data_IF_318005281821
#
_entry.id   IF_318005281821
#
_cell.length_a   1.000
_cell.length_b   1.000
_cell.length_c   1.000
_cell.angle_alpha   90.00
_cell.angle_beta   90.00
_cell.angle_gamma   90.00
#
_symmetry.space_group_name_H-M   'P 1'
#
loop_
_entity.id
_entity.type
_entity.pdbx_description
1 polymer ?
#
# COMPACT_ATOMS: atom_id res chain seq x y z
N UNK A 1 19.50 -9.83 -17.17
CA UNK A 1 20.25 -10.30 -16.58
C UNK A 1 20.12 -10.16 -15.10
N UNK A 2 18.82 -10.54 -14.39
CA UNK A 2 19.25 -9.80 -12.94
C UNK A 2 20.54 -9.91 -12.05
N UNK A 3 21.53 -9.16 -11.48
CA UNK A 3 22.58 -8.85 -11.42
C UNK A 3 22.22 -9.00 -9.35
N UNK A 4 22.97 -9.92 -8.88
CA UNK A 4 22.59 -10.25 -7.37
C UNK A 4 24.18 -9.78 -7.06
N UNK A 5 23.53 -9.04 -6.11
CA UNK A 5 25.38 -8.40 -5.62
C UNK A 5 24.84 -8.15 -3.76
N UNK A 6 25.70 -8.42 -2.59
CA UNK A 6 25.73 -8.99 -1.35
C UNK A 6 26.50 -7.78 -0.88
N UNK A 7 26.89 -6.83 -0.24
CA UNK A 7 27.37 -6.45 0.63
C UNK A 7 28.05 -7.20 2.08
N UNK A 8 29.18 -7.86 2.02
CA UNK A 8 30.17 -8.19 2.93
C UNK A 8 30.01 -7.58 4.51
N UNK A 9 28.95 -7.61 5.35
CA UNK A 9 28.56 -6.67 6.10
C UNK A 9 29.16 -7.65 7.57
N UNK A 10 29.56 -8.94 7.32
CA UNK A 10 30.22 -9.28 8.30
C UNK A 10 31.59 -9.86 8.78
N UNK A 11 32.59 -9.02 8.36
CA UNK A 11 33.76 -8.39 8.45
C UNK A 11 34.29 -7.61 9.69
N UNK A 12 33.29 -8.38 10.98
CA UNK A 12 34.03 -7.47 11.97
C UNK A 12 35.38 -7.98 12.71
N UNK A 13 36.35 -8.33 11.85
CA UNK A 13 37.89 -8.04 12.74
C UNK A 13 38.16 -7.45 13.40
N UNK A 14 38.30 -7.02 14.81
CA UNK A 14 38.69 -6.13 15.54
C UNK A 14 40.27 -5.91 15.04
N UNK A 15 41.04 -4.68 14.10
CA UNK A 15 42.11 -4.26 13.94
C UNK A 15 41.92 -2.94 13.97
N UNK A 16 42.56 -2.13 14.85
CA UNK A 16 42.53 -0.42 14.88
C UNK A 16 44.06 -0.23 14.67
N UNK A 17 43.75 0.45 13.23
CA UNK A 17 44.73 1.30 12.83
C UNK A 17 44.50 1.24 11.27
N UNK A 18 43.35 1.18 9.95
CA UNK A 18 44.02 1.57 8.67
C UNK A 18 42.54 1.96 8.30
N UNK A 19 42.31 2.79 7.51
CA UNK A 19 41.05 2.81 6.75
C UNK A 19 40.67 2.39 5.94
N UNK A 20 39.09 1.47 6.57
CA UNK A 20 38.27 0.33 6.55
C UNK A 20 37.89 1.04 4.90
N UNK A 21 38.24 0.87 3.74
CA UNK A 21 37.33 0.52 2.24
C UNK A 21 36.76 -0.51 2.70
N UNK A 22 35.02 0.20 2.15
CA UNK A 22 34.19 -0.92 2.16
C UNK A 22 34.46 -1.08 1.07
N UNK A 23 33.98 -2.45 1.41
CA UNK A 23 33.85 -3.62 1.15
C UNK A 23 33.87 -3.54 -0.45
N UNK A 24 34.47 -3.78 -1.55
CA UNK A 24 33.64 -3.33 -2.70
C UNK A 24 32.81 -4.83 -3.22
N UNK A 25 31.79 -4.46 -3.50
CA UNK A 25 30.20 -5.40 -4.05
C UNK A 25 30.66 -6.00 -4.99
N UNK A 26 30.61 -7.64 -4.16
CA UNK A 26 30.85 -8.97 -4.85
C UNK A 26 29.99 -9.34 -5.73
N UNK A 27 30.05 -9.22 -7.26
CA UNK A 27 29.40 -9.53 -7.90
C UNK A 27 28.73 -11.05 -7.86
N UNK A 28 28.30 -11.76 -7.55
CA UNK A 28 27.61 -13.24 -7.62
C UNK A 28 27.41 -13.58 -8.92
N UNK A 29 28.07 -14.50 -9.85
CA UNK A 29 27.90 -14.66 -10.94
C UNK A 29 26.90 -16.09 -10.24
N UNK A 30 25.42 -16.00 -11.04
CA UNK A 30 24.39 -16.93 -10.84
C UNK A 30 24.79 -18.21 -11.22
N UNK A 31 25.77 -18.94 -12.33
CA UNK A 31 26.03 -20.15 -12.84
C UNK A 31 27.28 -20.95 -11.57
N UNK A 32 27.73 -20.18 -10.74
CA UNK A 32 28.55 -20.86 -9.71
C UNK A 32 27.36 -21.02 -8.32
N UNK A 33 26.70 -20.51 -7.91
CA UNK A 33 25.80 -20.49 -7.14
C UNK A 33 24.67 -21.79 -7.14
N UNK A 34 24.25 -22.03 -8.44
CA UNK A 34 23.64 -23.36 -8.81
C UNK A 34 24.25 -24.54 -8.57
N UNK A 35 25.29 -24.49 -8.38
CA UNK A 35 25.61 -25.76 -7.88
C UNK A 35 25.69 -26.11 -6.88
N UNK A 36 25.51 -25.05 -5.91
CA UNK A 36 25.79 -25.18 -3.89
C UNK A 36 24.17 -25.26 -3.71
N UNK A 37 23.17 -24.17 -4.57
CA UNK A 37 21.82 -23.86 -4.04
C UNK A 37 20.65 -24.08 -5.30
N UNK A 38 19.77 -24.08 -5.04
CA UNK A 38 18.70 -24.49 -5.92
C UNK A 38 18.06 -23.21 -6.44
N UNK A 39 19.02 -22.35 -7.29
CA UNK A 39 19.00 -20.94 -7.80
C UNK A 39 17.11 -20.77 -8.15
N UNK A 40 16.70 -21.33 -8.62
CA UNK A 40 15.42 -20.75 -9.04
C UNK A 40 14.40 -21.27 -8.16
N UNK A 41 14.12 -22.09 -6.60
CA UNK A 41 13.63 -21.83 -5.71
C UNK A 41 13.61 -20.73 -5.12
N UNK A 42 15.30 -19.98 -4.88
CA UNK A 42 15.61 -18.72 -4.38
C UNK A 42 14.59 -17.99 -4.89
N UNK A 43 15.11 -17.67 -6.33
CA UNK A 43 14.16 -16.20 -7.03
C UNK A 43 12.55 -16.86 -6.73
N UNK A 44 12.20 -17.54 -6.53
CA UNK A 44 10.58 -17.73 -6.28
C UNK A 44 10.29 -17.28 -5.16
N UNK A 45 11.58 -17.75 -3.94
CA UNK A 45 10.89 -16.99 -2.63
C UNK A 45 11.42 -16.03 -2.72
N UNK A 46 12.40 -15.10 -3.59
CA UNK A 46 12.41 -13.24 -3.00
C UNK A 46 10.92 -12.64 -4.46
N UNK A 47 11.01 -13.42 -5.06
CA UNK A 47 9.59 -12.85 -6.00
C UNK A 47 8.09 -12.79 -5.40
N UNK A 48 8.34 -13.83 -4.63
CA UNK A 48 7.02 -13.98 -3.14
C UNK A 48 6.81 -12.81 -2.19
N UNK A 49 8.18 -12.88 -1.96
CA UNK A 49 8.45 -12.19 -0.80
C UNK A 49 8.00 -10.21 -1.13
N UNK A 50 8.94 -9.88 -2.28
CA UNK A 50 8.54 -8.98 -3.21
C UNK A 50 6.92 -8.33 -3.14
N UNK A 51 5.75 -9.66 -3.79
CA UNK A 51 4.74 -9.63 -3.81
C UNK A 51 3.91 -9.25 -2.45
N UNK A 52 4.19 -10.02 -1.64
CA UNK A 52 3.80 -9.63 -0.16
C UNK A 52 4.30 -8.14 0.50
N UNK A 53 5.24 -8.02 0.37
CA UNK A 53 5.49 -6.76 0.79
C UNK A 53 4.75 -5.43 -0.65
N UNK A 54 4.64 -5.77 -1.44
CA UNK A 54 3.32 -5.12 -2.43
C UNK A 54 2.04 -4.73 -1.82
N UNK A 55 2.11 -6.14 -1.44
CA UNK A 55 0.50 -6.31 -1.04
C UNK A 55 0.70 -5.87 0.76
N UNK A 56 1.43 -5.40 1.33
CA UNK A 56 1.53 -4.80 2.17
C UNK A 56 1.55 -3.56 2.59
N UNK A 57 1.96 -2.66 1.41
CA UNK A 57 1.98 -1.30 1.32
C UNK A 57 1.19 -0.76 0.97
N UNK A 58 0.12 -1.44 0.04
CA UNK A 58 -0.86 -1.32 -0.23
C UNK A 58 -1.88 -1.40 0.91
N UNK A 59 -1.90 -2.20 1.44
CA UNK A 59 -2.83 -2.40 2.99
C UNK A 59 -2.31 -1.30 3.89
N UNK A 60 -1.29 -1.30 3.90
CA UNK A 60 -0.96 -0.35 4.94
C UNK A 60 -0.76 1.21 5.00
N UNK A 61 -0.01 1.76 3.55
CA UNK A 61 0.43 2.70 3.29
C UNK A 61 0.03 3.70 2.44
N UNK A 62 -1.30 3.61 2.51
CA UNK A 62 -2.66 4.30 1.74
C UNK A 62 -2.86 5.66 2.57
N UNK A 63 -1.99 5.51 3.76
CA UNK A 63 -2.20 7.15 4.44
C UNK A 63 -1.82 8.45 3.49
N UNK A 64 -0.96 8.45 2.32
CA UNK A 64 -1.28 9.73 1.58
C UNK A 64 -2.24 9.99 0.07
N UNK A 65 -2.28 8.59 0.16
CA UNK A 65 -3.69 8.56 -0.86
C UNK A 65 -4.65 8.38 -0.15
N UNK A 66 -5.30 8.56 0.95
CA UNK A 66 -6.50 8.86 1.39
C UNK A 66 -7.39 9.10 0.87
N UNK A 67 -7.33 10.64 0.66
CA UNK A 67 -8.15 11.32 0.14
C UNK A 67 -9.24 11.20 -1.16
N UNK A 68 -7.86 10.60 -1.90
CA UNK A 68 -8.18 10.26 -3.44
C UNK A 68 -8.78 8.92 -3.42
N UNK A 69 -8.27 8.03 -2.50
CA UNK A 69 -8.79 6.71 -2.73
C UNK A 69 -10.13 6.49 -2.20
N UNK A 70 -10.72 7.48 -1.21
CA UNK A 70 -12.04 7.73 -1.00
C UNK A 70 -13.04 7.88 -1.79
N UNK A 71 -12.60 8.55 -3.06
CA UNK A 71 -13.21 8.75 -4.03
C UNK A 71 -13.64 8.00 -5.10
N UNK A 72 -12.76 7.29 -4.99
CA UNK A 72 -12.10 6.12 -6.01
C UNK A 72 -13.26 4.67 -5.55
N UNK A 73 -13.62 4.41 -4.10
CA UNK A 73 -14.51 3.13 -3.67
C UNK A 73 -15.45 3.25 -4.68
N UNK A 74 -16.05 1.54 -5.01
CA UNK A 74 -17.09 1.34 -5.51
C UNK A 74 -18.25 1.29 -4.41
N UNK A 75 -19.14 1.64 -5.01
CA UNK A 75 -20.54 1.65 -4.44
C UNK A 75 -21.47 0.76 -4.96
N UNK A 76 -22.05 -0.66 -4.94
CA UNK A 76 -23.05 -0.92 -5.67
C UNK A 76 -24.45 -0.32 -4.85
N UNK A 77 -25.14 0.65 -5.82
CA UNK A 77 -26.07 1.24 -5.81
C UNK A 77 -27.40 1.00 -6.78
N UNK A 78 -28.23 0.24 -6.17
CA UNK A 78 -29.24 -0.03 -7.47
C UNK A 78 -28.89 -0.86 -8.12
N UNK A 79 -27.85 -2.00 -8.19
CA UNK A 79 -27.44 -2.98 -9.10
C UNK A 79 -26.76 -2.63 -9.65
N UNK A 80 -26.07 -1.37 -9.79
CA UNK A 80 -25.13 -1.37 -10.64
C UNK A 80 -23.87 -1.05 -9.69
N UNK A 81 -22.32 -0.89 -10.56
CA UNK A 81 -21.43 -0.50 -9.41
C UNK A 81 -21.19 1.14 -9.75
N UNK A 82 -21.11 1.99 -9.17
CA UNK A 82 -20.36 3.58 -9.11
C UNK A 82 -19.34 3.75 -8.56
N UNK A 83 -18.63 4.81 -8.80
CA UNK A 83 -18.11 5.59 -8.15
C UNK A 83 -18.08 6.45 -7.08
N UNK A 84 -18.09 6.37 -5.71
CA UNK A 84 -18.08 7.36 -4.74
C UNK A 84 -18.16 8.94 -5.18
N UNK A 85 -17.37 9.34 -5.91
CA UNK A 85 -17.31 10.60 -6.68
C UNK A 85 -18.49 10.78 -7.73
N UNK A 86 -19.49 10.16 -7.71
CA UNK A 86 -20.44 9.64 -8.98
C UNK A 86 -21.73 10.00 -8.35
N UNK A 87 -22.02 9.60 -6.82
CA UNK A 87 -23.06 9.29 -6.12
C UNK A 87 -23.06 10.23 -5.35
N UNK A 88 -21.56 10.85 -4.98
CA UNK A 88 -22.05 12.09 -3.93
C UNK A 88 -20.91 13.70 -4.23
N UNK A 89 -21.12 14.61 -4.02
CA UNK A 89 -20.44 15.90 -3.54
C UNK A 89 -19.14 15.63 -2.61
N UNK A 90 -17.86 16.01 -2.89
CA UNK A 90 -16.86 15.75 -2.03
C UNK A 90 -16.64 17.12 -1.68
N UNK A 91 -16.39 17.53 -0.26
CA UNK A 91 -15.65 18.63 0.12
C UNK A 91 -13.96 18.22 0.79
N UNK A 92 -13.15 18.67 0.85
CA UNK A 92 -12.13 18.40 0.75
C UNK A 92 -11.58 19.70 2.41
N UNK A 93 -11.38 18.57 3.36
CA UNK A 93 -11.02 19.91 4.47
C UNK A 93 -9.37 19.03 5.07
N UNK A 94 -8.49 20.14 5.36
CA UNK A 94 -7.41 19.35 6.07
C UNK A 94 -6.93 18.28 6.80
N UNK A 95 -8.14 18.04 7.85
CA UNK A 95 -8.56 16.90 8.24
C UNK A 95 -9.42 16.34 8.40
N UNK A 96 -10.65 16.82 7.59
CA UNK A 96 -12.27 16.17 7.40
C UNK A 96 -12.38 16.26 5.95
N UNK A 97 -12.79 14.92 5.68
CA UNK A 97 -13.34 15.08 3.94
C UNK A 97 -14.68 14.95 4.38
N UNK A 98 -15.58 16.02 3.86
CA UNK A 98 -16.87 15.65 3.96
C UNK A 98 -17.57 15.26 2.53
N UNK A 99 -18.27 14.52 2.73
CA UNK A 99 -19.48 13.80 1.57
C UNK A 99 -20.56 14.41 1.42
N UNK A 100 -21.52 14.81 0.68
CA UNK A 100 -22.14 14.98 0.39
C UNK A 100 -23.12 14.46 -0.28
N UNK A 101 -24.21 13.50 0.37
CA UNK A 101 -25.32 13.10 -0.61
C UNK A 101 -27.12 13.56 -0.78
N UNK A 102 -26.75 14.39 -1.26
CA UNK A 102 -28.21 15.22 -1.19
C UNK A 102 -28.51 14.88 -2.10
N UNK A 103 -27.94 14.31 -3.31
CA UNK A 103 -28.76 13.92 -4.47
C UNK A 103 -29.24 12.45 -4.53
N UNK A 104 -28.75 11.72 -3.65
CA UNK A 104 -29.39 10.32 -3.68
C UNK A 104 -29.11 9.88 -2.00
N UNK A 105 -30.20 10.08 -1.00
CA UNK A 105 -30.33 10.03 0.42
C UNK A 105 -30.08 8.42 0.52
N UNK A 106 -30.98 7.81 -0.41
CA UNK A 106 -31.12 6.35 -0.39
C UNK A 106 -29.70 5.47 -0.78
N UNK A 107 -29.17 5.97 -1.11
CA UNK A 107 -27.37 5.90 -1.19
C UNK A 107 -26.48 5.96 -0.28
N UNK A 108 -26.99 6.43 1.68
CA UNK A 108 -26.12 6.50 2.14
C UNK A 108 -25.50 5.44 2.71
N UNK A 109 -26.42 4.09 3.00
CA UNK A 109 -26.39 3.08 3.77
C UNK A 109 -25.18 2.13 2.91
N UNK A 110 -25.27 1.91 1.60
CA UNK A 110 -24.12 1.58 0.88
C UNK A 110 -22.98 2.46 1.03
N UNK A 111 -23.14 3.83 0.78
CA UNK A 111 -21.94 4.72 0.96
C UNK A 111 -21.03 3.87 1.89
N UNK A 112 -21.74 4.43 3.28
CA UNK A 112 -21.39 3.81 4.57
C UNK A 112 -20.55 2.53 4.74
N UNK A 113 -21.25 1.79 3.99
CA UNK A 113 -20.77 -0.02 3.95
C UNK A 113 -19.67 0.00 3.20
N UNK A 114 -20.00 0.72 2.13
CA UNK A 114 -18.47 0.58 0.92
C UNK A 114 -17.27 1.00 1.87
N UNK A 115 -17.16 2.45 2.73
CA UNK A 115 -16.35 3.12 2.85
C UNK A 115 -15.86 2.25 4.27
N UNK A 116 -16.89 1.52 4.96
CA UNK A 116 -16.36 0.67 6.38
C UNK A 116 -15.40 -0.64 5.34
N UNK A 117 -15.93 -1.53 4.10
CA UNK A 117 -15.10 -2.19 3.76
C UNK A 117 -13.99 -2.13 3.05
N UNK A 118 -13.56 -0.43 2.52
CA UNK A 118 -12.33 0.05 1.94
C UNK A 118 -11.03 -0.38 2.48
N UNK A 119 -11.06 -1.27 4.15
CA UNK A 119 -10.13 -1.09 4.54
C UNK A 119 -9.27 0.36 4.65
N UNK A 120 -9.71 1.57 4.45
CA UNK A 120 -9.02 2.75 5.18
C UNK A 120 -9.18 2.32 6.64
N UNK A 121 -9.69 2.29 7.30
CA UNK A 121 -10.29 1.47 8.97
C UNK A 121 -10.35 3.62 9.24
N UNK A 122 -11.34 3.77 8.45
CA UNK A 122 -11.84 5.54 8.72
C UNK A 122 -13.00 5.36 9.63
N UNK A 123 -13.48 6.41 10.09
CA UNK A 123 -14.65 6.53 11.67
C UNK A 123 -15.46 7.61 10.35
N UNK A 124 -16.32 7.25 9.76
CA UNK A 124 -17.68 7.84 8.87
C UNK A 124 -18.33 8.19 10.25
N UNK A 125 -18.62 9.12 10.30
CA UNK A 125 -19.77 10.30 10.90
C UNK A 125 -20.74 10.88 10.09
N UNK A 126 -22.19 10.60 10.28
CA UNK A 126 -23.35 10.68 9.42
C UNK A 126 -24.13 11.49 9.91
N UNK A 127 -24.05 13.16 9.54
CA UNK A 127 -25.02 14.21 9.98
C UNK A 127 -26.47 14.12 8.73
N UNK A 128 -27.47 13.95 8.67
CA UNK A 128 -28.54 14.09 7.98
C UNK A 128 -27.98 13.25 7.04
N UNK A 129 -27.95 14.18 5.49
CA UNK A 129 -27.38 13.93 3.77
C UNK A 129 -26.01 13.81 4.23
N UNK A 130 -25.35 14.33 4.88
CA UNK A 130 -23.85 14.64 4.99
C UNK A 130 -23.14 13.77 5.75
N UNK A 131 -21.86 13.21 5.34
CA UNK A 131 -21.05 12.15 6.45
C UNK A 131 -19.41 12.97 6.35
N UNK A 132 -19.10 12.77 7.32
CA UNK A 132 -17.72 13.44 7.55
C UNK A 132 -17.15 12.30 7.95
N UNK A 133 -15.60 12.13 7.73
CA UNK A 133 -14.87 11.31 7.67
C UNK A 133 -13.36 12.13 8.52
N UNK A 134 -12.99 11.64 9.37
CA UNK A 134 -11.58 12.33 9.75
C UNK A 134 -10.72 11.52 9.24
N UNK A 135 -9.70 12.68 8.48
CA UNK A 135 -8.37 11.77 8.03
C UNK A 135 -7.09 12.03 8.70
N UNK A 136 -6.70 10.97 9.74
CA UNK A 136 -5.29 11.09 10.59
C UNK A 136 -4.17 11.81 9.64
#
# INVERSE_FOLDING_TARGET
TRQFSVSLVLEKTKNRGEKKSVGKATKIDLNELSEFLNTDKFIQQLDNAIEDMKKNFVAHLSLRSSVGSIEQIVVNFEGDDFMLQELVQISRKPKIVVLNVTTFPQAIPQVLDAISKSGLNLNPQQDGTTIYIPVP
#
